data_IF_074407467559
#
_entry.id   IF_074407467559
#
_cell.length_a   1.000
_cell.length_b   1.000
_cell.length_c   1.000
_cell.angle_alpha   90.00
_cell.angle_beta   90.00
_cell.angle_gamma   90.00
#
_symmetry.space_group_name_H-M   'P 1'
#
loop_
_entity.id
_entity.type
_entity.pdbx_description
1 polymer ?
#
# COMPACT_ATOMS: atom_id res chain seq x y z
N UNK A 1 2.89 -3.61 17.92
CA UNK A 1 1.70 -4.46 17.96
C UNK A 1 0.92 -3.80 16.92
N UNK A 2 0.82 -4.47 16.26
CA UNK A 2 -0.58 -3.85 15.18
C UNK A 2 -1.86 -4.27 15.63
N UNK A 3 -2.90 -3.53 15.88
CA UNK A 3 -4.07 -3.63 16.55
C UNK A 3 -4.41 -4.57 17.50
N UNK A 4 -3.05 -4.61 18.65
CA UNK A 4 -3.44 -5.66 19.85
C UNK A 4 -2.64 -6.92 18.96
N UNK A 5 -2.09 -7.01 17.80
CA UNK A 5 -1.13 -8.24 17.39
C UNK A 5 0.18 -8.28 17.81
N UNK A 6 0.54 -8.95 18.71
CA UNK A 6 1.99 -9.54 19.14
C UNK A 6 2.44 -10.57 18.28
N UNK A 7 3.64 -10.55 17.91
CA UNK A 7 4.60 -12.14 17.65
C UNK A 7 4.63 -12.88 19.42
N UNK A 8 3.70 -13.85 19.49
CA UNK A 8 4.68 -14.50 20.46
C UNK A 8 5.55 -15.44 20.69
N UNK A 9 6.22 -15.51 19.37
CA UNK A 9 7.60 -15.79 18.78
C UNK A 9 8.54 -14.76 18.11
N UNK A 10 9.81 -14.53 18.46
CA UNK A 10 10.55 -13.45 17.55
C UNK A 10 10.57 -14.25 16.17
N UNK A 11 9.82 -14.65 15.26
CA UNK A 11 10.24 -14.67 13.78
C UNK A 11 9.99 -13.39 12.97
N UNK A 12 10.13 -12.32 13.72
CA UNK A 12 10.00 -11.34 12.71
C UNK A 12 10.76 -11.28 11.50
N UNK A 13 10.39 -10.87 10.23
CA UNK A 13 11.65 -10.44 9.30
C UNK A 13 11.48 -8.96 9.46
N UNK A 14 12.79 -8.38 8.96
CA UNK A 14 13.12 -6.67 9.13
C UNK A 14 14.19 -6.10 7.50
N UNK A 15 13.39 -5.15 7.10
CA UNK A 15 13.87 -4.67 6.44
C UNK A 15 13.94 -3.29 6.63
N UNK A 16 14.71 -2.77 5.78
CA UNK A 16 14.76 -0.96 5.23
C UNK A 16 14.50 -0.39 4.15
N UNK A 17 14.44 0.79 3.62
CA UNK A 17 14.12 1.18 2.63
C UNK A 17 14.59 2.67 3.04
N UNK A 18 15.07 3.76 2.12
CA UNK A 18 15.84 5.09 1.89
C UNK A 18 14.30 5.91 1.02
N UNK A 19 13.66 6.76 1.99
CA UNK A 19 12.29 6.94 0.75
C UNK A 19 13.26 7.94 -0.32
N UNK A 20 12.08 7.67 -1.58
CA UNK A 20 13.24 8.33 -2.83
C UNK A 20 11.23 9.71 -3.00
N UNK A 21 10.20 9.45 -2.18
CA UNK A 21 8.69 10.14 -2.35
C UNK A 21 8.41 10.19 -0.58
N UNK A 22 7.73 11.15 -0.95
CA UNK A 22 6.82 11.66 0.09
C UNK A 22 5.97 10.72 0.45
N UNK A 23 5.63 9.59 -0.35
CA UNK A 23 4.23 9.01 -0.20
C UNK A 23 4.25 7.31 -0.89
N UNK A 24 4.06 6.08 -0.03
CA UNK A 24 4.68 4.88 -0.49
C UNK A 24 3.74 4.02 -0.14
N UNK A 25 3.16 2.92 -0.92
CA UNK A 25 2.25 1.62 -0.26
C UNK A 25 3.32 0.74 -0.27
N UNK A 26 3.07 0.63 1.34
CA UNK A 26 4.17 -0.73 1.18
C UNK A 26 2.88 -1.97 1.46
N UNK A 27 3.22 -3.13 0.42
CA UNK A 27 2.25 -4.08 0.32
C UNK A 27 3.26 -5.81 1.12
N UNK A 28 2.32 -6.72 1.31
CA UNK A 28 3.31 -7.60 2.01
C UNK A 28 2.08 -9.07 1.62
N UNK A 29 2.57 -9.99 0.76
CA UNK A 29 1.45 -11.29 1.00
C UNK A 29 2.28 -12.85 1.20
N UNK A 30 1.50 -13.24 1.63
CA UNK A 30 1.82 -14.54 2.34
C UNK A 30 1.50 -16.06 2.02
N UNK A 31 2.15 -16.75 2.26
CA UNK A 31 0.87 -17.82 2.96
C UNK A 31 0.69 -18.17 4.07
N UNK A 32 0.41 -16.81 4.83
CA UNK A 32 0.10 -17.35 6.19
C UNK A 32 -0.35 -16.39 6.58
N UNK A 33 -1.04 -16.09 7.69
CA UNK A 33 -1.98 -15.17 8.18
C UNK A 33 -1.02 -13.59 8.39
N UNK A 34 -0.88 -12.66 8.25
CA UNK A 34 0.96 -11.96 8.05
C UNK A 34 0.31 -10.85 9.06
N UNK A 35 1.07 -10.05 9.71
CA UNK A 35 1.04 -8.49 10.17
C UNK A 35 2.29 -7.91 9.41
N UNK A 36 1.89 -6.66 8.66
CA UNK A 36 3.08 -5.93 8.08
C UNK A 36 2.97 -3.91 8.94
N UNK A 37 3.72 -3.68 9.12
CA UNK A 37 4.19 -2.40 10.41
C UNK A 37 5.21 -2.12 9.44
N UNK A 38 5.04 -0.44 9.77
CA UNK A 38 6.39 0.27 8.79
C UNK A 38 6.87 1.20 9.73
N UNK A 39 7.86 1.66 10.13
CA UNK A 39 8.19 2.12 11.18
C UNK A 39 9.51 3.17 11.10
N UNK A 40 9.16 4.18 12.28
CA UNK A 40 10.58 5.40 11.62
C UNK A 40 11.58 5.48 13.03
N UNK A 41 12.65 6.28 12.86
CA UNK A 41 13.47 6.49 14.05
C UNK A 41 14.57 5.47 13.72
N UNK A 42 15.25 5.32 15.40
CA UNK A 42 16.97 4.74 15.65
C UNK A 42 16.67 3.24 16.42
N UNK A 43 17.40 2.66 16.13
CA UNK A 43 17.72 1.33 17.20
C UNK A 43 17.58 1.48 18.38
N UNK A 44 16.17 1.38 18.98
CA UNK A 44 16.06 1.46 20.57
C UNK A 44 14.72 2.25 20.12
N UNK A 45 14.37 3.14 19.44
CA UNK A 45 13.84 4.07 19.62
C UNK A 45 12.61 4.14 18.17
N UNK A 46 11.76 3.57 17.93
CA UNK A 46 11.47 3.29 16.92
C UNK A 46 9.66 3.88 16.99
N UNK A 47 9.28 4.25 16.30
CA UNK A 47 8.12 4.33 16.51
C UNK A 47 7.37 4.46 14.82
N UNK A 48 6.12 3.61 15.61
CA UNK A 48 5.26 3.09 14.57
C UNK A 48 4.71 4.40 13.51
N UNK A 49 4.71 4.26 11.86
CA UNK A 49 3.92 5.06 11.42
C UNK A 49 2.72 4.20 10.74
N UNK A 50 1.83 3.45 10.84
CA UNK A 50 1.20 2.47 10.11
C UNK A 50 1.59 0.87 10.21
N UNK A 51 0.15 -0.04 10.49
CA UNK A 51 0.21 -1.01 10.30
C UNK A 51 -0.95 -1.63 9.34
N UNK A 52 -0.67 -3.07 9.45
CA UNK A 52 -2.06 -3.58 8.59
C UNK A 52 -1.80 -5.29 8.79
N UNK A 53 -3.25 -5.86 9.31
CA UNK A 53 -3.36 -6.74 9.65
C UNK A 53 -5.01 -7.42 9.96
N UNK A 54 -5.44 -6.79 8.54
CA UNK A 54 -6.57 -6.86 8.25
C UNK A 54 -7.14 -8.20 6.95
N UNK A 55 -6.37 -9.10 6.33
CA UNK A 55 -6.06 -10.09 5.95
C UNK A 55 -5.90 -11.83 6.34
N UNK A 56 -6.74 -12.58 6.51
CA UNK A 56 -6.10 -13.89 7.24
C UNK A 56 -5.29 -13.85 6.22
N UNK A 57 -4.99 -15.60 6.60
CA UNK A 57 -3.98 -16.34 4.93
C UNK A 57 -4.30 -16.54 4.04
N UNK A 58 -3.18 -16.14 3.14
CA UNK A 58 -3.20 -15.68 1.35
C UNK A 58 -3.82 -14.16 2.03
N UNK A 59 -4.09 -13.16 2.49
CA UNK A 59 -4.11 -11.97 2.71
C UNK A 59 -3.04 -10.99 2.09
N UNK A 60 -3.75 -9.67 1.62
CA UNK A 60 -2.64 -9.16 0.99
C UNK A 60 -2.25 -7.63 1.73
N UNK A 61 -1.98 -7.14 3.02
CA UNK A 61 -1.51 -6.59 3.65
C UNK A 61 -0.99 -5.43 2.89
N UNK A 62 -1.49 -4.48 3.44
CA UNK A 62 -1.21 -2.92 3.35
C UNK A 62 -1.35 -1.88 3.95
N UNK A 63 0.11 -0.94 3.76
CA UNK A 63 0.46 0.14 4.73
C UNK A 63 0.58 1.13 3.70
N UNK A 64 -0.59 2.05 3.16
CA UNK A 64 0.05 3.15 2.63
C UNK A 64 0.30 4.46 3.96
N UNK A 65 1.00 5.35 2.89
CA UNK A 65 2.33 6.25 3.97
C UNK A 65 2.18 7.39 2.91
N UNK A 66 1.79 8.75 3.93
CA UNK A 66 2.17 10.20 3.58
C UNK A 66 3.64 10.92 4.43
N UNK A 67 3.85 12.03 3.91
CA UNK A 67 4.66 12.72 4.37
C UNK A 67 5.97 12.16 4.94
N UNK A 68 6.22 11.06 4.50
CA UNK A 68 8.02 10.84 4.53
C UNK A 68 8.57 11.87 3.91
N UNK A 69 9.87 11.67 4.11
CA UNK A 69 11.12 12.37 4.03
C UNK A 69 12.53 12.08 3.14
N UNK A 70 12.41 12.10 1.53
CA UNK A 70 13.22 11.67 0.99
C UNK A 70 14.73 11.26 1.23
N UNK A 71 15.59 10.77 1.66
CA UNK A 71 16.86 10.50 1.59
C UNK A 71 16.56 9.80 3.15
N UNK A 72 15.53 9.90 4.04
CA UNK A 72 15.04 9.25 5.51
C UNK A 72 15.18 7.49 5.24
N UNK A 73 15.59 6.94 6.26
CA UNK A 73 15.69 5.07 6.14
C UNK A 73 14.05 5.55 7.06
N UNK A 74 13.42 4.55 6.22
CA UNK A 74 12.35 3.43 7.12
C UNK A 74 12.22 2.45 7.09
N UNK A 75 11.69 1.65 8.46
CA UNK A 75 11.78 0.07 8.85
C UNK A 75 10.67 -0.68 7.94
N UNK A 76 10.67 -1.34 7.95
CA UNK A 76 9.40 -2.58 7.97
C UNK A 76 9.36 -3.99 8.07
N UNK A 77 8.62 -3.97 9.21
CA UNK A 77 8.42 -5.31 10.01
C UNK A 77 7.85 -6.21 9.46
N UNK A 78 7.69 -7.54 9.20
CA UNK A 78 7.02 -8.30 8.90
C UNK A 78 6.60 -9.76 9.91
N UNK A 79 5.42 -10.09 10.08
CA UNK A 79 5.77 -11.53 10.88
C UNK A 79 4.16 -11.78 11.09
N UNK A 80 4.22 -13.50 11.66
CA UNK A 80 2.79 -14.01 11.59
C UNK A 80 2.11 -13.76 12.41
N UNK A 81 0.58 -13.26 12.47
CA UNK A 81 -0.50 -13.47 13.22
C UNK A 81 -0.05 -14.55 14.18
N UNK A 82 -0.34 -14.55 15.38
CA UNK A 82 0.36 -15.16 16.44
C UNK A 82 1.44 -16.31 16.36
N UNK A 83 2.47 -16.20 15.67
CA UNK A 83 3.68 -17.03 15.38
C UNK A 83 3.61 -17.99 14.66
N UNK A 84 2.15 -18.00 13.45
CA UNK A 84 1.98 -19.23 13.00
C UNK A 84 2.73 -19.47 11.74
N UNK A 85 3.43 -18.54 11.17
CA UNK A 85 3.91 -18.46 9.94
C UNK A 85 4.39 -20.06 9.40
N UNK A 86 4.69 -20.95 10.14
CA UNK A 86 5.94 -22.07 9.35
C UNK A 86 7.19 -21.73 8.70
N UNK A 87 6.86 -22.30 7.48
CA UNK A 87 8.02 -21.76 6.92
C UNK A 87 7.31 -21.63 5.29
N UNK A 88 6.41 -20.63 5.44
CA UNK A 88 5.78 -19.93 4.44
C UNK A 88 6.32 -18.96 4.08
N UNK A 89 6.10 -19.20 2.46
CA UNK A 89 6.57 -17.61 1.88
C UNK A 89 6.00 -16.79 1.55
N UNK A 90 6.99 -15.58 1.37
CA UNK A 90 6.39 -13.95 1.33
C UNK A 90 6.87 -13.55 0.57
N UNK A 91 5.89 -12.14 0.28
CA UNK A 91 6.72 -11.05 -0.51
C UNK A 91 6.19 -9.68 -0.11
N UNK A 92 7.13 -9.03 0.11
CA UNK A 92 7.22 -7.99 0.47
C UNK A 92 7.41 -6.78 -0.82
N UNK A 93 6.84 -5.38 -1.02
CA UNK A 93 7.21 -4.58 -2.22
C UNK A 93 6.87 -3.45 -1.48
N UNK A 94 7.95 -2.50 -1.60
CA UNK A 94 7.48 -1.03 -1.55
C UNK A 94 7.89 0.11 -2.99
N UNK A 95 6.60 0.71 -2.78
CA UNK A 95 6.38 1.73 -4.22
C UNK A 95 6.22 2.48 -3.99
N UNK A 96 6.84 3.76 -4.61
CA UNK A 96 6.77 5.19 -4.29
C UNK A 96 5.45 5.57 -5.02
N UNK A 97 4.81 6.03 -4.48
CA UNK A 97 3.30 6.95 -5.17
C UNK A 97 3.47 7.97 -5.40
N UNK A 98 2.40 8.96 -6.31
CA UNK A 98 2.44 9.87 -6.64
C UNK A 98 1.07 9.89 -6.63
N UNK A 99 -0.02 11.59 -6.81
CA UNK A 99 -1.46 11.62 -6.88
C UNK A 99 -1.74 11.77 -8.34
N UNK A 100 -2.44 11.29 -9.14
CA UNK A 100 -2.61 11.36 -10.31
C UNK A 100 -3.69 12.34 -10.43
N UNK A 101 -3.86 13.52 -11.44
CA UNK A 101 -4.99 14.42 -12.01
C UNK A 101 -5.43 13.74 -13.13
N UNK A 102 -6.22 13.67 -13.46
CA UNK A 102 -6.74 13.41 -14.79
C UNK A 102 -8.42 14.63 -14.96
N UNK A 103 -7.15 15.51 -15.69
CA UNK A 103 -7.72 16.89 -16.17
C UNK A 103 -8.66 16.37 -17.46
N UNK A 104 -8.21 16.14 -18.43
CA UNK A 104 -8.46 15.49 -19.89
C UNK A 104 -8.16 14.22 -20.05
N UNK A 105 -8.83 13.71 -20.98
CA UNK A 105 -8.97 12.42 -21.83
C UNK A 105 -7.42 11.66 -21.61
N UNK A 106 -7.31 10.64 -21.05
CA UNK A 106 -6.31 9.92 -20.80
C UNK A 106 -6.20 8.34 -20.04
N UNK A 107 -5.45 7.54 -20.91
CA UNK A 107 -5.50 6.11 -20.15
C UNK A 107 -4.75 5.96 -19.01
N UNK A 108 -5.23 5.21 -18.04
CA UNK A 108 -5.09 5.27 -16.60
C UNK A 108 -4.85 3.67 -15.61
N UNK A 109 -3.39 3.79 -15.72
CA UNK A 109 -3.32 2.03 -14.97
C UNK A 109 -2.08 2.29 -13.95
N UNK A 110 -2.24 1.04 -13.22
CA UNK A 110 -0.83 1.06 -12.52
C UNK A 110 -1.17 1.55 -10.71
N UNK A 111 -0.18 2.13 -10.38
CA UNK A 111 -0.51 2.83 -8.19
C UNK A 111 -0.42 3.93 -8.37
N UNK A 112 -0.93 4.53 -7.42
CA UNK A 112 -1.07 5.90 -7.27
C UNK A 112 -1.40 5.95 -5.56
N UNK A 113 -1.39 7.35 -5.27
CA UNK A 113 -1.29 7.73 -3.58
C UNK A 113 -2.76 8.14 -4.03
N UNK A 114 -3.45 9.71 -4.34
CA UNK A 114 -4.91 9.51 -4.63
C UNK A 114 -4.88 9.22 -6.37
N UNK A 115 -6.23 9.56 -6.45
CA UNK A 115 -6.58 9.81 -7.89
C UNK A 115 -7.89 10.91 -8.19
N UNK A 116 -7.50 11.68 -8.96
CA UNK A 116 -8.76 13.01 -9.05
C UNK A 116 -9.14 13.09 -10.78
N UNK A 117 -9.76 12.56 -10.62
CA UNK A 117 -10.94 12.88 -11.72
C UNK A 117 -11.48 13.87 -12.03
N UNK A 118 -11.28 15.29 -12.68
CA UNK A 118 -11.52 16.52 -12.36
C UNK A 118 -13.37 16.65 -13.80
N UNK A 119 -13.53 17.41 -13.09
CA UNK A 119 -15.28 17.86 -14.28
C UNK A 119 -14.70 17.60 -15.69
N UNK A 120 -13.94 18.03 -16.26
CA UNK A 120 -13.35 17.92 -17.84
C UNK A 120 -12.44 16.62 -17.77
N UNK A 121 -12.59 15.58 -17.00
CA UNK A 121 -11.38 14.18 -17.06
C UNK A 121 -11.85 13.74 -17.48
N UNK A 122 -11.96 12.48 -18.13
CA UNK A 122 -12.11 11.09 -18.71
C UNK A 122 -10.81 9.91 -18.52
N UNK A 123 -10.54 9.20 -17.66
CA UNK A 123 -9.75 8.54 -17.60
C UNK A 123 -10.46 7.39 -18.51
N UNK A 124 -9.46 6.81 -19.35
CA UNK A 124 -9.94 5.13 -19.54
C UNK A 124 -8.74 4.03 -18.92
N UNK A 125 -9.21 3.30 -18.07
CA UNK A 125 -8.83 2.39 -17.87
C UNK A 125 -8.13 1.80 -18.97
N UNK A 126 -6.54 1.05 -19.03
CA UNK A 126 -5.97 0.25 -19.91
C UNK A 126 -5.19 -0.71 -19.41
N UNK A 127 -5.60 -0.92 -17.98
CA UNK A 127 -4.43 -1.48 -16.94
C UNK A 127 -5.22 -1.54 -15.38
N UNK A 128 -5.24 -2.24 -14.62
CA UNK A 128 -5.15 -2.55 -13.36
C UNK A 128 -5.30 -1.17 -12.52
N UNK A 129 -6.04 -0.70 -11.73
CA UNK A 129 -5.62 0.83 -10.91
C UNK A 129 -6.04 0.40 -9.96
N UNK A 130 -4.88 0.93 -8.54
CA UNK A 130 -4.74 0.56 -7.52
C UNK A 130 -4.35 1.97 -6.86
N UNK A 131 -5.36 2.65 -6.12
CA UNK A 131 -5.56 3.80 -5.35
C UNK A 131 -5.33 3.53 -4.21
N UNK A 132 -4.02 3.87 -3.36
CA UNK A 132 -4.16 3.78 -1.68
C UNK A 132 -4.67 4.74 -1.10
N UNK A 133 -4.80 6.00 -1.32
CA UNK A 133 -5.61 7.19 -0.57
C UNK A 133 -6.74 7.00 -1.23
N UNK A 134 -7.26 8.36 -1.37
CA UNK A 134 -8.84 8.61 -1.83
C UNK A 134 -8.62 8.65 -3.66
N UNK A 135 -9.81 7.51 -4.58
CA UNK A 135 -10.38 7.83 -5.74
C UNK A 135 -11.34 9.25 -5.82
N UNK A 136 -11.11 10.31 -6.33
CA UNK A 136 -12.39 11.09 -6.36
C UNK A 136 -13.05 11.38 -8.06
N UNK A 137 -14.16 10.73 -8.49
CA UNK A 137 -14.67 11.78 -9.35
C UNK A 137 -15.76 13.00 -9.19
N UNK A 138 -14.86 14.05 -10.16
CA UNK A 138 -15.61 15.43 -9.64
C UNK A 138 -16.76 15.17 -10.84
N UNK A 139 -18.07 15.98 -10.56
CA UNK A 139 -19.31 15.96 -11.28
C UNK A 139 -18.87 16.54 -12.82
N UNK A 140 -18.84 15.95 -13.88
CA UNK A 140 -18.54 15.91 -14.85
C UNK A 140 -17.43 14.78 -15.48
N UNK A 141 -16.93 14.74 -14.42
CA UNK A 141 -15.58 13.44 -14.80
C UNK A 141 -15.97 11.93 -15.32
N UNK A 142 -15.68 11.71 -15.58
CA UNK A 142 -15.58 9.94 -16.01
C UNK A 142 -14.78 9.11 -16.42
N UNK A 143 -14.73 7.69 -15.67
CA UNK A 143 -14.21 6.85 -15.65
C UNK A 143 -14.73 5.40 -16.32
N UNK A 144 -13.55 5.04 -17.59
CA UNK A 144 -14.43 4.23 -18.42
C UNK A 144 -13.49 3.10 -18.57
N UNK A 145 -13.24 1.76 -19.46
CA UNK A 145 -12.44 1.08 -19.68
C UNK A 145 -12.47 1.24 -21.17
N UNK A 146 -11.64 0.54 -21.84
CA UNK A 146 -11.13 0.16 -23.23
C UNK A 146 -11.02 -1.34 -23.49
N UNK A 147 -11.11 -2.18 -22.27
CA UNK A 147 -11.21 -3.82 -22.53
C UNK A 147 -12.52 -3.93 -21.45
N UNK A 148 -13.09 -5.17 -21.70
CA UNK A 148 -14.20 -6.21 -20.93
C UNK A 148 -13.96 -6.18 -19.71
N UNK A 149 -13.12 -6.04 -19.25
CA UNK A 149 -12.68 -6.17 -17.70
C UNK A 149 -11.56 -5.90 -16.94
N UNK A 150 -10.88 -4.31 -15.81
CA UNK A 150 -10.32 -4.27 -15.26
C UNK A 150 -10.77 -3.84 -13.65
N UNK A 151 -9.75 -4.12 -12.72
CA UNK A 151 -10.45 -3.59 -11.39
C UNK A 151 -9.46 -2.44 -11.01
N UNK A 152 -10.70 -1.68 -10.38
CA UNK A 152 -10.09 -0.87 -9.63
C UNK A 152 -10.27 -1.49 -7.81
N UNK A 153 -8.69 -1.43 -7.31
CA UNK A 153 -8.19 -1.51 -6.13
C UNK A 153 -8.16 0.02 -5.10
N UNK A 154 -8.77 -0.21 -4.43
CA UNK A 154 -8.32 1.17 -3.16
C UNK A 154 -9.60 0.75 -2.21
N UNK A 155 -9.01 2.14 -0.87
CA UNK A 155 -10.23 1.82 0.07
C UNK A 155 -11.44 2.15 -0.33
N UNK A 156 -12.35 1.39 0.67
CA UNK A 156 -13.41 1.38 -0.07
C UNK A 156 -14.34 2.81 0.16
#
# INVERSE_FOLDING_TARGET
ACSGATSSSANDVWYKFVATSTSYGITATSAFDGVLEVLSGTCGSLSSLGCSDEFGTNGSEQVPLTGLVPGNTYYVRYFAYNGTAGNGAFTICATALTDLIVSTPQAVGGSYYNVTVTSTGAATLNDDLTVFGAMTVQNGGSVTTDATSYYIQGPG
#
